data_IF_113676518422
#
_entry.id   IF_113676518422
#
_cell.length_a   1.000
_cell.length_b   1.000
_cell.length_c   1.000
_cell.angle_alpha   90.00
_cell.angle_beta   90.00
_cell.angle_gamma   90.00
#
_symmetry.space_group_name_H-M   'P 1'
#
loop_
_entity.id
_entity.type
_entity.pdbx_description
1 polymer ?
#
# COMPACT_ATOMS: atom_id res chain seq x y z
N UNK A 1 14.98 -24.93 11.52
CA UNK A 1 14.06 -25.79 10.11
C UNK A 1 14.68 -24.83 9.27
N UNK A 2 15.52 -24.54 7.96
CA UNK A 2 16.36 -24.01 7.19
C UNK A 2 15.35 -23.00 6.37
N UNK A 3 15.35 -21.81 6.38
CA UNK A 3 14.32 -21.24 5.17
C UNK A 3 15.57 -21.64 4.27
N UNK A 4 15.50 -22.43 3.26
CA UNK A 4 16.20 -22.23 1.64
C UNK A 4 16.28 -20.87 1.49
N UNK A 5 17.57 -20.37 1.61
CA UNK A 5 18.15 -18.86 0.94
C UNK A 5 17.86 -19.11 -0.62
N UNK A 6 16.70 -18.47 -1.23
CA UNK A 6 16.34 -18.28 -2.62
C UNK A 6 18.18 -17.75 -3.23
N UNK A 7 18.54 -18.45 -4.27
CA UNK A 7 19.35 -18.00 -5.31
C UNK A 7 19.01 -16.50 -5.60
N UNK A 8 20.02 -15.99 -5.74
CA UNK A 8 20.14 -14.51 -6.60
C UNK A 8 19.09 -14.32 -7.99
N UNK A 9 19.24 -15.94 -8.75
CA UNK A 9 18.32 -16.15 -9.80
C UNK A 9 17.28 -16.23 -9.47
N UNK A 10 16.71 -16.73 -8.47
CA UNK A 10 15.56 -16.53 -7.87
C UNK A 10 14.89 -15.58 -7.67
N UNK A 11 15.06 -14.79 -6.78
CA UNK A 11 15.31 -13.81 -5.80
C UNK A 11 15.11 -12.77 -7.39
N UNK A 12 15.58 -12.62 -8.47
CA UNK A 12 15.61 -11.72 -9.58
C UNK A 12 14.26 -11.98 -10.01
N UNK A 13 14.25 -13.38 -10.29
CA UNK A 13 12.74 -14.07 -11.21
C UNK A 13 11.41 -13.49 -10.44
N UNK A 14 11.80 -14.08 -8.72
CA UNK A 14 10.36 -13.52 -8.17
C UNK A 14 9.65 -11.94 -8.37
N UNK A 15 10.86 -11.10 -7.88
CA UNK A 15 10.93 -9.50 -8.25
C UNK A 15 10.59 -9.41 -10.01
N UNK A 16 10.90 -10.31 -10.91
CA UNK A 16 10.66 -9.47 -12.34
C UNK A 16 8.94 -10.09 -12.07
N UNK A 17 8.29 -11.01 -11.67
CA UNK A 17 7.17 -11.65 -11.56
C UNK A 17 6.09 -10.82 -11.28
N UNK A 18 6.51 -10.41 -9.96
CA UNK A 18 6.63 -9.42 -9.00
C UNK A 18 5.77 -7.82 -9.90
N UNK A 19 6.47 -7.60 -10.90
CA UNK A 19 6.43 -6.58 -11.67
C UNK A 19 5.79 -6.35 -12.66
N UNK A 20 5.72 -7.52 -13.37
CA UNK A 20 4.35 -7.97 -14.25
C UNK A 20 3.40 -7.98 -13.90
N UNK A 21 3.09 -8.78 -12.29
CA UNK A 21 1.88 -8.58 -11.83
C UNK A 21 1.55 -6.97 -11.71
N UNK A 22 2.16 -6.17 -10.96
CA UNK A 22 1.94 -4.83 -10.83
C UNK A 22 2.10 -4.18 -11.98
N UNK A 23 2.54 -4.46 -12.86
CA UNK A 23 2.22 -3.70 -14.02
C UNK A 23 0.75 -3.93 -15.02
N UNK A 24 0.35 -5.18 -14.78
CA UNK A 24 -1.07 -5.77 -15.13
C UNK A 24 -2.18 -4.73 -14.39
N UNK A 25 -2.10 -5.28 -12.65
CA UNK A 25 -2.83 -4.48 -11.94
C UNK A 25 -2.81 -3.16 -11.92
N UNK A 26 -2.03 -2.60 -12.50
CA UNK A 26 -2.16 -0.61 -13.07
C UNK A 26 -2.63 -0.74 -13.96
N UNK A 27 -2.92 -1.18 -14.92
CA UNK A 27 -3.50 -0.71 -15.89
C UNK A 27 -5.14 -1.18 -15.98
N UNK A 28 -5.44 -1.81 -15.22
CA UNK A 28 -6.98 -2.70 -14.22
C UNK A 28 -7.54 -1.38 -13.19
N UNK A 29 -6.66 -0.93 -12.74
CA UNK A 29 -6.94 -0.12 -11.83
C UNK A 29 -6.93 1.63 -12.31
N UNK A 30 -6.59 1.83 -13.74
CA UNK A 30 -7.00 2.84 -14.10
C UNK A 30 -8.26 2.90 -15.01
N UNK A 31 -8.94 1.96 -15.10
CA UNK A 31 -10.68 1.53 -15.34
C UNK A 31 -11.44 1.57 -14.58
N UNK A 32 -11.03 2.02 -13.38
CA UNK A 32 -11.78 2.08 -11.74
C UNK A 32 -12.31 3.90 -12.02
N UNK A 33 -13.52 3.73 -11.69
CA UNK A 33 -14.13 4.81 -11.21
C UNK A 33 -13.76 5.56 -9.77
N UNK A 34 -13.49 6.59 -9.45
CA UNK A 34 -13.51 7.41 -8.28
C UNK A 34 -14.26 6.89 -7.14
N UNK A 35 -15.63 6.16 -7.55
CA UNK A 35 -17.01 5.56 -6.50
C UNK A 35 -16.36 4.47 -5.85
N UNK A 36 -15.91 3.70 -6.82
CA UNK A 36 -15.36 2.27 -6.60
C UNK A 36 -14.10 2.20 -6.22
N UNK A 37 -13.04 3.32 -6.32
CA UNK A 37 -11.76 3.60 -6.02
C UNK A 37 -11.90 3.79 -3.99
N UNK A 38 -12.89 4.74 -3.68
CA UNK A 38 -13.31 5.08 -2.90
C UNK A 38 -14.10 4.02 -1.73
N UNK A 39 -14.83 2.96 -2.33
CA UNK A 39 -15.59 2.04 -1.56
C UNK A 39 -14.40 1.09 -1.07
N UNK A 40 -13.27 0.93 -2.00
CA UNK A 40 -13.10 -0.28 -1.90
C UNK A 40 -11.76 0.17 -0.99
N UNK A 41 -10.99 1.58 -0.67
CA UNK A 41 -10.04 1.97 0.06
C UNK A 41 -11.61 2.19 1.73
N UNK A 42 -12.95 2.52 1.97
CA UNK A 42 -13.60 2.25 2.83
C UNK A 42 -13.59 0.75 3.23
N UNK A 43 -13.91 -0.18 2.49
CA UNK A 43 -13.86 -1.37 3.08
C UNK A 43 -12.50 -2.30 3.54
N UNK A 44 -11.40 -1.69 3.15
CA UNK A 44 -9.92 -1.77 3.31
C UNK A 44 -9.50 -1.49 5.14
N UNK A 45 -10.14 0.03 5.06
CA UNK A 45 -10.02 0.49 6.70
C UNK A 45 -10.68 -0.45 7.39
N UNK A 46 -12.28 -0.49 7.01
CA UNK A 46 -13.18 -1.36 8.08
C UNK A 46 -12.32 -3.00 8.14
N UNK A 47 -11.85 -3.43 7.45
CA UNK A 47 -11.05 -4.78 7.40
C UNK A 47 -10.14 -4.79 8.31
N UNK A 48 -8.66 -3.92 8.37
CA UNK A 48 -7.95 -3.34 9.35
C UNK A 48 -8.23 -3.51 10.65
N UNK A 49 -9.77 -2.92 11.16
CA UNK A 49 -10.29 -2.77 12.26
C UNK A 49 -10.60 -4.13 12.38
N UNK A 50 -11.28 -5.21 11.78
CA UNK A 50 -11.74 -5.90 11.90
C UNK A 50 -10.52 -7.06 12.17
N UNK A 51 -9.21 -6.61 12.02
CA UNK A 51 -8.36 -7.76 12.17
C UNK A 51 -7.44 -7.35 13.33
N UNK A 52 -8.22 -6.53 13.85
CA UNK A 52 -6.96 -5.93 15.06
C UNK A 52 -6.27 -6.72 15.98
N UNK A 53 -6.91 -7.59 16.31
CA UNK A 53 -6.42 -9.04 17.75
C UNK A 53 -5.66 -9.49 16.44
N UNK A 54 -5.26 -9.58 15.10
CA UNK A 54 -4.44 -10.55 14.40
C UNK A 54 -3.13 -9.73 14.30
N UNK A 55 -3.55 -8.25 13.81
CA UNK A 55 -2.41 -7.56 13.13
C UNK A 55 -1.57 -7.15 14.73
N UNK A 56 -1.94 -6.86 16.15
CA UNK A 56 -1.31 -6.37 17.29
C UNK A 56 -0.40 -7.75 17.31
N UNK A 57 -1.26 -8.89 17.62
CA UNK A 57 -0.35 -10.38 17.69
C UNK A 57 0.57 -10.51 16.89
N UNK A 58 0.50 -9.82 15.51
CA UNK A 58 1.44 -10.09 14.64
C UNK A 58 2.53 -9.30 15.13
N UNK A 59 2.51 -7.58 15.58
CA UNK A 59 3.41 -6.80 15.88
C UNK A 59 3.69 -7.06 17.30
N UNK A 60 3.37 -7.86 18.06
CA UNK A 60 4.23 -8.36 19.20
C UNK A 60 5.27 -9.45 18.87
N UNK A 61 5.51 -10.29 18.24
CA UNK A 61 6.16 -10.73 17.55
C UNK A 61 7.46 -10.07 16.75
N UNK A 62 6.83 -9.07 16.13
CA UNK A 62 8.24 -8.06 15.54
C UNK A 62 8.79 -7.34 16.78
N UNK A 63 8.52 -7.10 17.81
CA UNK A 63 8.58 -6.12 18.62
C UNK A 63 9.41 -7.03 19.87
N UNK A 64 9.28 -8.60 20.12
CA UNK A 64 9.97 -9.22 20.94
C UNK A 64 11.31 -9.65 19.86
N UNK A 65 10.90 -9.80 18.69
CA UNK A 65 12.23 -9.74 17.86
C UNK A 65 13.25 -8.71 17.69
N UNK A 66 12.42 -7.72 17.83
CA UNK A 66 13.24 -6.52 17.71
C UNK A 66 14.39 -5.90 19.25
N UNK A 67 13.34 -6.31 20.35
CA UNK A 67 14.10 -6.53 21.44
C UNK A 67 15.20 -7.43 21.39
N UNK A 68 14.96 -8.66 21.38
CA UNK A 68 16.09 -9.73 21.14
C UNK A 68 17.14 -9.16 20.24
N UNK A 69 17.20 -8.39 19.02
CA UNK A 69 18.04 -7.93 18.19
C UNK A 69 18.76 -6.41 18.38
N UNK A 70 18.43 -5.98 19.85
CA UNK A 70 18.60 -5.22 20.07
C UNK A 70 18.89 -3.81 19.60
N UNK A 71 17.61 -3.74 19.13
CA UNK A 71 17.05 -2.61 17.89
C UNK A 71 16.54 -1.48 19.69
N UNK A 72 17.31 0.10 19.06
CA UNK A 72 16.95 1.15 20.05
C UNK A 72 15.65 1.23 20.22
N UNK A 73 15.32 1.84 21.32
CA UNK A 73 13.80 2.34 21.98
C UNK A 73 13.28 3.19 21.34
N UNK A 74 14.09 4.07 20.52
CA UNK A 74 13.60 4.99 19.36
C UNK A 74 13.00 3.81 18.08
N UNK A 75 13.72 3.39 17.76
CA UNK A 75 13.04 1.85 16.43
C UNK A 75 12.16 1.26 16.72
N UNK A 76 12.34 0.36 18.03
CA UNK A 76 10.88 -0.13 18.65
C UNK A 76 9.76 0.89 19.02
N UNK A 77 9.82 1.94 19.08
CA UNK A 77 8.39 2.89 19.47
C UNK A 77 8.38 3.22 17.97
N UNK A 78 9.13 3.37 16.93
CA UNK A 78 8.44 3.24 15.33
C UNK A 78 7.95 2.23 14.94
N UNK A 79 8.65 0.89 15.42
CA UNK A 79 7.52 -0.44 14.99
C UNK A 79 6.50 -0.64 16.02
N UNK A 80 6.35 0.32 16.82
CA UNK A 80 5.11 -0.42 17.76
C UNK A 80 3.95 0.21 17.51
N UNK A 81 3.07 -1.09 16.91
CA UNK A 81 1.29 -0.90 16.94
C UNK A 81 0.56 -1.04 18.35
N UNK A 82 -0.25 -0.01 18.55
CA UNK A 82 -1.79 -0.43 20.07
C UNK A 82 -3.09 -0.05 18.96
N UNK A 83 -3.79 -0.41 19.37
CA UNK A 83 -5.32 0.04 19.46
C UNK A 83 -5.89 1.24 18.59
N UNK A 84 -4.99 2.34 19.34
CA UNK A 84 -4.74 3.73 18.92
C UNK A 84 -4.60 3.62 17.84
N UNK A 85 -3.06 3.39 17.35
CA UNK A 85 -2.21 3.43 15.90
C UNK A 85 -3.14 2.52 15.00
N UNK A 86 -3.14 2.14 15.11
CA UNK A 86 -4.19 0.66 14.30
C UNK A 86 -5.43 1.43 13.97
N UNK A 87 -6.26 1.72 15.01
CA UNK A 87 -7.00 2.90 14.29
C UNK A 87 -7.16 4.34 13.55
N UNK A 88 -5.92 4.65 13.89
CA UNK A 88 -5.66 5.97 13.46
C UNK A 88 -4.62 5.18 11.77
N UNK A 89 -4.19 4.49 11.48
CA UNK A 89 -4.39 3.65 10.20
C UNK A 89 -5.10 3.69 9.31
N UNK A 90 -6.24 2.58 10.18
CA UNK A 90 -7.82 2.70 9.32
C UNK A 90 -8.14 3.75 8.97
N UNK A 91 -8.03 4.83 9.66
CA UNK A 91 -9.18 6.49 9.68
C UNK A 91 -7.84 7.49 8.85
N UNK A 92 -6.81 7.11 8.68
CA UNK A 92 -6.21 7.37 7.15
C UNK A 92 -6.78 7.14 6.11
N UNK A 93 -6.54 5.84 6.43
CA UNK A 93 -7.48 5.10 5.01
C UNK A 93 -8.37 5.72 4.26
N UNK A 94 -9.54 6.09 5.21
CA UNK A 94 -10.80 6.45 4.96
C UNK A 94 -10.61 8.21 4.57
N UNK A 95 -9.78 8.43 5.16
CA UNK A 95 -8.83 10.06 4.76
C UNK A 95 -8.93 10.41 3.17
N UNK A 96 -7.69 9.10 3.16
CA UNK A 96 -7.26 9.40 1.25
C UNK A 96 -8.70 8.52 0.68
N UNK A 97 -9.71 7.94 0.91
CA UNK A 97 -10.86 7.63 0.65
C UNK A 97 -12.03 8.98 0.00
N UNK A 98 -11.77 9.95 1.23
CA UNK A 98 -12.67 11.61 0.73
C UNK A 98 -11.59 12.62 0.57
N UNK A 99 -10.73 12.25 -0.16
CA UNK A 99 -9.10 13.40 -0.62
C UNK A 99 -10.24 13.42 -2.60
N UNK A 100 -9.89 14.39 -3.47
CA UNK A 100 -10.18 14.13 -4.29
C UNK A 100 -9.69 13.61 -5.58
N UNK A 101 -9.80 12.95 -6.31
CA UNK A 101 -9.13 11.85 -6.75
C UNK A 101 -8.85 12.48 -8.13
N UNK A 102 -6.93 12.37 -8.16
CA UNK A 102 -6.48 13.41 -8.92
C UNK A 102 -6.33 12.97 -10.63
N UNK A 103 -6.94 11.64 -10.67
CA UNK A 103 -7.04 11.10 -11.79
C UNK A 103 -8.21 11.36 -13.05
N UNK A 104 -7.38 11.81 -14.08
CA UNK A 104 -8.19 12.80 -15.42
C UNK A 104 -8.77 13.52 -15.26
N UNK A 105 -8.20 14.62 -14.34
CA UNK A 105 -7.71 16.03 -14.46
C UNK A 105 -7.45 17.08 -15.17
N UNK A 106 -8.57 17.66 -16.18
CA UNK A 106 -8.19 18.16 -17.18
C UNK A 106 -7.15 19.06 -16.66
N UNK A 107 -6.31 19.56 -17.44
CA UNK A 107 -5.26 20.60 -16.54
C UNK A 107 -4.93 21.94 -18.04
N UNK A 108 -5.58 21.94 -18.88
CA UNK A 108 -5.13 22.70 -20.10
C UNK A 108 -6.28 22.39 -21.45
N UNK A 109 -6.75 22.85 -21.89
CA UNK A 109 -7.30 22.23 -23.37
C UNK A 109 -7.05 23.79 -24.19
N UNK A 110 -6.77 23.37 -25.62
CA UNK A 110 -6.73 24.28 -26.54
C UNK A 110 -6.62 23.58 -27.78
N UNK A 111 -7.27 24.69 -28.77
CA UNK A 111 -7.57 24.56 -30.30
C UNK A 111 -6.79 25.02 -30.81
N UNK A 112 -5.89 24.08 -32.24
CA UNK A 112 -4.98 24.89 -33.06
C UNK A 112 -5.34 25.57 -34.35
N UNK A 113 -4.78 26.56 -34.93
CA UNK A 113 -6.08 26.98 -35.82
C UNK A 113 -6.06 26.29 -36.89
N UNK A 114 -5.75 24.82 -37.78
CA UNK A 114 -5.97 24.02 -37.84
C UNK A 114 -7.01 23.15 -37.30
N UNK A 115 -7.61 23.01 -36.14
CA UNK A 115 -9.04 22.34 -35.77
C UNK A 115 -8.45 21.46 -35.12
N UNK A 116 -7.14 21.18 -34.94
CA UNK A 116 -6.76 20.12 -33.56
C UNK A 116 -7.44 20.65 -32.17
N UNK A 117 -7.81 19.36 -31.44
CA UNK A 117 -7.94 19.85 -30.37
C UNK A 117 -7.03 19.39 -29.56
N UNK A 118 -6.27 20.16 -28.66
CA UNK A 118 -5.37 19.64 -27.70
C UNK A 118 -5.58 19.50 -26.33
N UNK A 119 -5.56 18.29 -25.40
CA UNK A 119 -5.87 18.48 -24.13
C UNK A 119 -4.76 17.49 -23.62
N UNK A 120 -4.06 18.32 -22.20
CA UNK A 120 -3.35 18.30 -21.19
C UNK A 120 -4.13 17.08 -19.95
N UNK A 121 -4.06 15.81 -19.70
CA UNK A 121 -4.93 15.44 -18.72
C UNK A 121 -3.84 14.63 -17.69
N UNK A 122 -4.41 14.74 -16.38
CA UNK A 122 -3.55 13.50 -15.38
C UNK A 122 -3.64 12.05 -15.45
N UNK A 123 -2.77 11.50 -15.37
CA UNK A 123 -2.48 10.10 -15.69
C UNK A 123 -1.92 9.72 -14.47
N UNK A 124 -1.73 8.44 -14.10
CA UNK A 124 -1.15 7.47 -12.70
C UNK A 124 0.11 7.46 -13.61
N UNK A 125 1.18 7.33 -12.75
CA UNK A 125 2.36 6.73 -12.87
C UNK A 125 2.99 5.53 -13.31
N UNK A 126 2.09 4.68 -13.05
CA UNK A 126 1.68 3.23 -13.19
C UNK A 126 2.05 2.79 -12.00
N UNK A 127 3.08 1.85 -12.01
CA UNK A 127 3.96 1.06 -10.81
C UNK A 127 4.79 1.99 -10.18
N UNK A 128 4.45 1.84 -8.41
CA UNK A 128 5.27 2.23 -7.63
C UNK A 128 5.99 1.60 -6.25
N UNK A 129 7.13 1.50 -6.47
CA UNK A 129 8.02 0.94 -6.07
C UNK A 129 8.43 1.60 -4.06
N UNK A 130 7.83 0.66 -3.19
CA UNK A 130 8.30 1.38 -2.27
C UNK A 130 9.37 0.98 -0.76
N UNK A 131 9.94 0.71 -0.31
CA UNK A 131 11.28 0.84 0.39
C UNK A 131 11.32 1.50 1.81
N UNK A 132 11.06 0.96 2.67
CA UNK A 132 10.82 1.41 4.08
C UNK A 132 11.08 0.20 4.93
N UNK A 133 11.28 1.21 6.50
CA UNK A 133 11.75 0.33 7.75
C UNK A 133 11.25 0.96 8.79
N UNK A 134 11.28 -0.33 9.48
CA UNK A 134 10.71 0.25 11.18
C UNK A 134 9.10 0.87 11.65
N UNK A 135 8.57 0.91 10.07
CA UNK A 135 7.01 1.64 10.59
C UNK A 135 5.56 1.19 9.35
N UNK A 136 5.28 0.15 10.28
CA UNK A 136 4.47 -0.98 9.53
C UNK A 136 3.08 -0.06 9.31
N UNK A 137 3.05 1.41 9.48
CA UNK A 137 2.16 2.03 9.12
C UNK A 137 1.88 2.66 7.54
N UNK A 138 3.24 2.80 7.29
CA UNK A 138 3.72 2.42 5.98
C UNK A 138 3.00 1.77 5.05
N UNK A 139 2.98 0.38 5.79
CA UNK A 139 2.23 -0.80 4.60
C UNK A 139 1.01 0.01 3.87
N UNK A 140 0.15 0.81 4.67
CA UNK A 140 -1.38 0.73 4.53
C UNK A 140 -1.25 2.67 3.58
N UNK A 141 -0.62 3.49 4.71
CA UNK A 141 -0.75 4.61 4.09
C UNK A 141 -0.40 4.73 2.91
N UNK A 142 0.69 4.19 2.04
CA UNK A 142 1.20 4.18 1.00
C UNK A 142 0.70 3.25 -0.22
N UNK A 143 0.04 2.16 0.34
CA UNK A 143 -0.89 1.32 -0.61
C UNK A 143 -2.18 2.35 -0.76
N UNK A 144 -2.77 3.09 0.18
CA UNK A 144 -4.08 3.61 0.19
C UNK A 144 -3.53 5.18 -0.78
N UNK A 145 -1.99 5.83 -0.88
CA UNK A 145 -2.48 6.97 -1.99
C UNK A 145 -2.16 5.91 -3.14
N UNK A 146 -1.35 5.52 -3.13
CA UNK A 146 -0.90 4.70 -4.85
C UNK A 146 -2.47 4.24 -5.57
N UNK A 147 -3.49 3.57 -4.26
CA UNK A 147 -4.30 3.02 -5.00
C UNK A 147 -5.86 4.02 -5.12
N UNK A 148 -5.81 5.01 -4.27
CA UNK A 148 -6.20 6.11 -4.63
C UNK A 148 -5.74 6.95 -5.98
N UNK A 149 -4.71 6.96 -6.44
CA UNK A 149 -4.18 7.87 -7.57
C UNK A 149 -3.69 6.73 -8.89
N UNK A 150 -4.56 5.41 -8.66
CA UNK A 150 -4.44 4.52 -9.89
C UNK A 150 -3.18 3.68 -10.24
N UNK A 151 -2.39 3.97 -9.48
CA UNK A 151 -1.69 3.16 -9.55
C UNK A 151 -0.98 1.74 -8.42
N UNK A 152 -0.49 1.09 -9.35
CA UNK A 152 0.03 -0.20 -8.60
C UNK A 152 1.11 -0.01 -7.56
N UNK A 153 1.31 -0.96 -6.25
CA UNK A 153 2.32 -0.67 -5.47
C UNK A 153 3.03 -1.50 -4.92
N UNK A 154 4.57 -1.98 -4.90
CA UNK A 154 4.91 -3.18 -4.74
C UNK A 154 5.95 -1.95 -3.17
N UNK A 155 5.41 -2.86 -1.93
CA UNK A 155 6.07 -2.52 -0.70
C UNK A 155 6.98 -3.64 -0.49
N UNK A 156 8.29 -3.17 -0.22
CA UNK A 156 9.48 -3.79 1.08
C UNK A 156 9.52 -3.07 2.01
N UNK A 157 9.25 -3.84 3.17
CA UNK A 157 9.77 -3.44 4.06
C UNK A 157 10.65 -3.89 5.22
N UNK A 158 10.93 -3.57 5.54
CA UNK A 158 12.49 -3.83 6.77
C UNK A 158 12.03 -5.29 7.35
N UNK A 159 13.04 -6.05 7.44
CA UNK A 159 12.69 -7.48 8.53
C UNK A 159 12.16 -7.32 9.40
N UNK A 160 12.50 -6.37 10.27
CA UNK A 160 12.38 -6.60 11.47
C UNK A 160 10.76 -6.14 12.06
N UNK A 161 9.58 -5.69 10.89
CA UNK A 161 8.55 -5.54 10.91
C UNK A 161 7.51 -6.31 10.07
N UNK A 162 8.34 -7.59 9.65
CA UNK A 162 7.60 -8.37 8.93
C UNK A 162 6.20 -9.00 8.99
N UNK A 163 6.23 -9.13 10.17
CA UNK A 163 5.05 -10.04 10.50
C UNK A 163 3.92 -8.85 10.51
N UNK A 164 4.10 -7.59 10.77
CA UNK A 164 2.94 -6.78 10.69
C UNK A 164 2.34 -6.55 9.73
N UNK A 165 3.67 -6.40 8.88
CA UNK A 165 3.48 -5.83 6.90
C UNK A 165 2.79 -6.94 6.74
N UNK A 166 3.00 -7.77 6.91
CA UNK A 166 1.89 -9.16 5.94
C UNK A 166 0.68 -9.33 6.74
N UNK A 167 0.46 -8.61 7.92
CA UNK A 167 -0.84 -8.82 8.61
C UNK A 167 -1.78 -7.78 8.08
N UNK A 168 -0.82 -6.55 7.62
CA UNK A 168 -1.90 -5.11 7.69
C UNK A 168 -2.09 -5.48 6.01
N UNK A 169 -1.03 -6.08 4.97
CA UNK A 169 -1.35 -6.16 3.53
C UNK A 169 -2.07 -7.04 3.61
N UNK A 170 -2.47 -8.18 4.24
CA UNK A 170 -3.71 -9.02 3.87
C UNK A 170 -5.00 -8.79 4.34
N UNK A 171 -5.27 -7.90 5.74
CA UNK A 171 -6.40 -7.04 5.37
C UNK A 171 -6.67 -6.12 4.34
N UNK A 172 -5.41 -5.43 3.76
CA UNK A 172 -6.26 -4.64 2.90
C UNK A 172 -6.40 -5.12 1.73
N UNK A 173 -5.83 -6.69 1.46
CA UNK A 173 -6.14 -7.27 0.37
C UNK A 173 -7.51 -7.81 0.70
N UNK A 174 -7.93 -8.41 1.81
CA UNK A 174 -9.33 -8.74 1.96
C UNK A 174 -10.54 -7.51 2.06
N UNK A 175 -10.11 -6.70 2.91
CA UNK A 175 -10.73 -5.43 2.31
C UNK A 175 -11.27 -5.34 0.55
N UNK A 176 -10.45 -5.40 0.02
CA UNK A 176 -10.32 -4.61 -1.38
C UNK A 176 -10.92 -5.82 -2.45
N UNK A 177 -10.75 -7.46 -2.15
CA UNK A 177 -11.46 -8.21 -2.92
C UNK A 177 -13.64 -8.20 -2.52
N UNK A 178 -13.78 -7.70 -1.31
CA UNK A 178 -15.30 -7.53 -1.07
C UNK A 178 -15.62 -6.52 -1.29
N UNK A 179 -14.99 -5.87 -2.03
CA UNK A 179 -15.97 -4.41 -2.65
C UNK A 179 -16.26 -4.74 -4.01
#
# INVERSE_FOLDING_TARGET
MLRALMTDSEIQQAILDMGRRARAAAHELVKLTTAKKNAILLMMADEIEAREAGILAANEKDLERARANGLSSAMVDRLTLNPKRLKAIADAVREVAALPDPVGELLSEWTRPNGIRIRKVRVPIGVIGIIFESRPNVTSDAASLCFKTGNATLLRGGSEAIDSNIALAAALQAGGERA
#
